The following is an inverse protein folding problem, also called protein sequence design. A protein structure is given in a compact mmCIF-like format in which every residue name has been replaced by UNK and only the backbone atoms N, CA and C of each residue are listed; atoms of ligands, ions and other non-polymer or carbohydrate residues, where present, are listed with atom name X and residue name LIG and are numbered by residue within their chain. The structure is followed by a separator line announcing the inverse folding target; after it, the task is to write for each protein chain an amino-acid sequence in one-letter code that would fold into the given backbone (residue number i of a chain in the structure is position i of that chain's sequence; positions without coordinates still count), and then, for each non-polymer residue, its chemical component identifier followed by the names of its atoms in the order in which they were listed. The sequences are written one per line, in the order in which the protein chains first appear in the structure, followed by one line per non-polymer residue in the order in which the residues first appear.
data_IF_167974246930
#
_entry.id   IF_167974246930
#
_cell.length_a   1.000
_cell.length_b   1.000
_cell.length_c   1.000
_cell.angle_alpha   90.00
_cell.angle_beta   90.00
_cell.angle_gamma   90.00
#
_symmetry.space_group_name_H-M   'P 1'
#
loop_
_entity.id
_entity.type
_entity.pdbx_description
1 polymer ?
#
# COMPACT_ATOMS: atom_id res chain seq x y z
N UNK A 1 13.63 -11.38 8.41
CA UNK A 1 12.35 -10.11 7.30
C UNK A 1 13.43 -9.78 6.45
N UNK A 2 12.96 -9.52 5.07
CA UNK A 2 13.96 -9.19 3.83
C UNK A 2 13.76 -7.78 4.15
N UNK A 3 13.27 -7.09 5.05
CA UNK A 3 13.51 -5.42 4.98
C UNK A 3 12.37 -4.71 5.90
N UNK A 4 11.98 -3.75 6.15
CA UNK A 4 11.56 -3.02 6.84
C UNK A 4 10.42 -1.71 6.56
N UNK A 5 9.12 -1.72 6.92
CA UNK A 5 8.54 -0.30 5.86
C UNK A 5 8.20 0.39 7.28
N UNK A 6 8.66 1.60 7.51
CA UNK A 6 8.41 2.42 8.73
C UNK A 6 7.11 3.24 8.34
N UNK A 7 6.46 3.37 9.32
CA UNK A 7 4.83 3.36 9.25
C UNK A 7 4.96 5.03 9.77
N UNK A 8 5.07 6.10 8.62
CA UNK A 8 4.62 7.02 8.30
C UNK A 8 3.19 7.89 8.25
N UNK A 9 2.15 7.12 8.37
CA UNK A 9 0.56 6.97 8.06
C UNK A 9 -0.48 6.91 9.01
N UNK A 10 -1.87 7.29 8.42
CA UNK A 10 -2.98 6.73 9.21
C UNK A 10 -3.04 7.04 10.89
N UNK A 11 -2.21 8.64 11.13
CA UNK A 11 -1.97 9.44 12.03
C UNK A 11 -1.45 8.84 12.98
N UNK A 12 -0.66 7.75 13.20
CA UNK A 12 0.45 7.51 13.79
C UNK A 12 1.03 8.31 14.50
N UNK A 13 2.32 7.57 15.36
CA UNK A 13 3.40 8.71 15.59
C UNK A 13 3.64 9.35 15.05
N UNK A 14 4.77 8.54 13.78
CA UNK A 14 5.05 9.55 12.64
C UNK A 14 4.44 10.64 12.18
N UNK A 15 3.08 10.22 11.39
CA UNK A 15 2.02 10.99 10.95
C UNK A 15 1.58 11.97 11.84
N UNK A 16 1.50 11.82 13.17
CA UNK A 16 1.56 12.96 13.80
C UNK A 16 2.50 14.20 14.43
N UNK A 17 3.86 14.06 14.06
CA UNK A 17 4.75 14.70 13.79
C UNK A 17 4.32 15.65 12.63
N UNK A 18 4.37 14.92 11.67
CA UNK A 18 4.22 15.14 9.95
C UNK A 18 3.15 16.54 9.80
N UNK A 19 1.94 15.74 10.57
CA UNK A 19 0.62 17.13 9.94
C UNK A 19 0.31 18.03 11.10
N UNK A 20 0.49 19.20 11.04
CA UNK A 20 -0.26 20.33 11.44
C UNK A 20 -1.51 20.66 12.23
N UNK A 21 -2.27 19.49 11.71
CA UNK A 21 -3.39 19.30 13.02
C UNK A 21 -2.99 19.02 14.21
N UNK A 22 -2.18 18.49 14.61
CA UNK A 22 -1.64 17.66 15.73
C UNK A 22 -0.18 18.60 16.04
N UNK A 23 0.92 18.43 15.25
CA UNK A 23 2.01 18.83 15.62
C UNK A 23 1.78 20.47 16.07
N UNK A 24 1.45 21.02 16.83
CA UNK A 24 1.47 22.56 17.26
C UNK A 24 3.20 22.73 18.15
N UNK A 25 3.97 22.09 18.09
CA UNK A 25 5.87 22.10 18.67
C UNK A 25 6.12 23.39 18.08
N UNK A 26 6.55 23.84 18.70
CA UNK A 26 7.47 25.41 18.35
C UNK A 26 8.91 25.49 18.46
N UNK A 27 9.47 24.13 19.11
CA UNK A 27 11.26 23.61 18.38
C UNK A 27 11.19 22.87 17.36
N UNK A 28 12.56 22.63 16.85
CA UNK A 28 13.04 21.90 15.78
C UNK A 28 12.29 20.57 15.16
N UNK A 29 10.75 20.40 15.96
CA UNK A 29 10.22 19.25 15.37
C UNK A 29 8.76 19.84 14.87
N UNK A 30 8.29 21.02 14.97
CA UNK A 30 7.42 21.66 14.40
C UNK A 30 6.95 22.81 13.98
N UNK A 31 6.31 23.21 13.39
CA UNK A 31 6.40 24.92 12.99
C UNK A 31 6.49 24.48 11.32
N UNK A 32 7.12 24.34 10.81
CA UNK A 32 7.67 24.57 9.51
C UNK A 32 7.72 23.05 8.47
N UNK A 33 7.90 22.83 7.62
CA UNK A 33 7.77 21.60 6.67
C UNK A 33 8.97 20.76 7.01
N UNK A 34 9.73 21.32 7.14
CA UNK A 34 11.48 21.11 7.33
C UNK A 34 11.69 20.61 9.11
N UNK A 35 10.73 20.96 10.00
CA UNK A 35 10.75 20.46 10.93
C UNK A 35 10.28 19.43 11.60
N UNK A 36 8.34 19.34 11.06
CA UNK A 36 7.57 18.37 11.03
C UNK A 36 7.96 17.06 10.51
N UNK A 37 9.20 17.22 9.37
CA UNK A 37 10.11 15.97 8.49
C UNK A 37 10.99 15.37 9.39
N UNK A 38 11.18 16.22 9.98
CA UNK A 38 13.19 15.72 10.46
C UNK A 38 12.87 14.44 11.47
N UNK A 39 11.90 14.47 12.32
CA UNK A 39 11.73 13.25 12.83
C UNK A 39 11.62 11.51 11.92
N UNK A 40 10.74 11.81 11.12
CA UNK A 40 10.68 10.80 9.63
C UNK A 40 11.98 10.48 9.40
N UNK A 41 12.57 11.86 8.44
CA UNK A 41 14.47 11.81 8.17
C UNK A 41 14.90 11.18 9.01
N UNK A 42 14.86 11.51 10.61
CA UNK A 42 16.04 10.80 11.50
C UNK A 42 15.88 9.02 11.21
N UNK A 43 14.63 8.69 11.20
CA UNK A 43 14.41 7.37 11.54
C UNK A 43 14.89 6.58 10.68
N UNK A 44 14.03 7.43 9.17
CA UNK A 44 15.12 6.70 7.83
C UNK A 44 16.59 6.35 8.28
N UNK A 45 17.54 7.91 8.01
CA UNK A 45 18.41 7.87 8.21
C UNK A 45 19.12 6.68 9.38
N UNK A 46 18.71 6.28 10.83
CA UNK A 46 18.96 5.21 11.63
C UNK A 46 18.95 4.23 11.29
N UNK A 47 17.54 3.82 10.36
CA UNK A 47 17.38 2.42 9.88
C UNK A 47 17.90 2.24 9.09
N UNK A 48 18.35 2.93 7.85
CA UNK A 48 19.35 2.85 6.86
C UNK A 48 20.67 2.68 7.02
N UNK A 49 21.40 3.45 7.97
CA UNK A 49 22.55 3.14 8.61
C UNK A 49 22.76 1.34 9.15
N UNK A 50 21.98 1.18 9.30
CA UNK A 50 22.10 -0.17 10.27
C UNK A 50 21.52 -0.87 9.52
N UNK A 51 21.24 -1.37 8.37
CA UNK A 51 20.08 -2.31 7.36
C UNK A 51 20.32 -2.05 6.02
N UNK A 52 20.95 -0.71 5.77
CA UNK A 52 21.01 -0.48 4.37
C UNK A 52 19.83 0.46 3.72
N UNK A 53 19.80 1.30 2.69
CA UNK A 53 18.66 1.65 2.21
C UNK A 53 17.72 1.19 1.68
N UNK A 54 18.42 0.42 0.68
CA UNK A 54 17.74 -0.79 0.20
C UNK A 54 16.60 -1.90 0.83
N UNK A 55 16.91 -2.13 2.03
CA UNK A 55 16.24 -2.63 3.26
C UNK A 55 15.06 -1.96 3.65
N UNK A 56 14.82 -0.67 3.37
CA UNK A 56 14.50 0.43 4.14
C UNK A 56 12.98 0.37 3.36
N UNK A 57 11.74 1.18 3.73
CA UNK A 57 10.42 1.46 2.95
C UNK A 57 10.14 2.76 3.68
N UNK A 58 8.96 3.43 2.89
CA UNK A 58 8.16 4.62 4.06
C UNK A 58 7.24 4.24 3.59
N UNK A 59 5.66 4.34 4.45
CA UNK A 59 4.51 4.30 3.91
C UNK A 59 4.10 6.06 4.66
N UNK A 60 3.25 6.68 3.66
CA UNK A 60 2.98 7.73 3.81
C UNK A 60 0.99 8.09 3.37
N UNK A 61 0.26 8.68 3.98
CA UNK A 61 -0.81 9.02 3.55
C UNK A 61 -1.18 10.94 4.17
N UNK A 62 -0.65 11.25 2.86
CA UNK A 62 -0.82 12.97 3.17
C UNK A 62 -2.31 13.67 3.49
N UNK A 63 -2.98 12.64 2.55
CA UNK A 63 -4.71 12.83 2.18
C UNK A 63 -5.44 12.43 3.24
N UNK A 64 -4.90 11.43 3.98
CA UNK A 64 -6.04 10.44 4.72
C UNK A 64 -6.41 11.59 6.02
N UNK A 65 -7.12 11.70 6.30
CA UNK A 65 -7.41 12.85 8.02
C UNK A 65 -8.28 11.17 8.49
N UNK A 66 -6.82 10.64 9.60
CA UNK A 66 -7.80 9.61 10.32
C UNK A 66 -6.76 9.96 12.18
N UNK A 67 -7.90 9.30 12.84
CA UNK A 67 -7.09 9.98 14.50
C UNK A 67 -6.54 11.11 14.90
N UNK A 68 -7.50 12.42 14.06
CA UNK A 68 -7.28 13.86 14.20
C UNK A 68 -5.77 14.46 13.06
N UNK A 69 -5.47 13.15 12.87
CA UNK A 69 -4.02 13.49 12.30
C UNK A 69 -4.55 14.79 10.38
N UNK A 70 -4.26 15.43 10.57
CA UNK A 70 -5.36 16.26 9.38
C UNK A 70 -3.97 17.28 9.05
N UNK A 71 -3.64 17.75 7.88
CA UNK A 71 -2.51 18.86 7.04
C UNK A 71 -3.46 19.49 6.63
N UNK A 72 -3.44 20.96 6.65
CA UNK A 72 -3.78 21.90 6.39
C UNK A 72 -3.37 22.05 4.54
N UNK A 73 -2.35 21.17 4.08
CA UNK A 73 -1.86 21.77 3.13
C UNK A 73 -1.09 19.86 2.22
N UNK A 74 -1.74 19.19 2.28
CA UNK A 74 -1.90 17.57 2.05
C UNK A 74 -0.93 17.22 0.71
N UNK A 75 -1.26 17.99 -0.45
CA UNK A 75 0.03 18.46 -1.54
C UNK A 75 1.37 18.90 -1.48
N UNK A 76 1.99 19.72 -0.69
CA UNK A 76 2.77 20.43 -0.14
C UNK A 76 3.38 19.59 1.47
N UNK A 77 2.74 18.81 2.04
CA UNK A 77 3.23 17.97 2.70
C UNK A 77 3.70 17.02 1.95
N UNK A 78 3.00 16.28 1.03
CA UNK A 78 3.47 15.22 0.39
C UNK A 78 4.60 15.48 -0.45
N UNK A 79 4.11 16.48 -1.39
CA UNK A 79 5.93 16.84 -2.15
C UNK A 79 7.16 17.30 -1.09
N UNK A 80 6.51 17.33 -0.21
CA UNK A 80 7.80 18.02 0.96
C UNK A 80 8.65 16.30 1.56
N UNK A 81 8.00 15.62 1.50
CA UNK A 81 8.30 14.62 1.88
C UNK A 81 9.45 13.60 0.85
N UNK A 82 8.29 13.47 -0.07
CA UNK A 82 9.25 12.80 -1.22
C UNK A 82 10.65 13.91 -2.00
N UNK A 83 10.32 15.22 -1.88
CA UNK A 83 11.83 16.01 -2.09
C UNK A 83 12.77 15.55 -1.05
N UNK A 84 12.31 15.53 0.64
CA UNK A 84 13.33 15.32 1.45
C UNK A 84 14.17 13.52 1.51
N UNK A 85 12.63 12.51 1.17
CA UNK A 85 13.46 11.25 1.22
C UNK A 85 14.34 11.35 -0.49
N UNK A 86 14.11 11.78 -1.98
CA UNK A 86 15.05 11.82 -2.57
C UNK A 86 16.13 12.52 -1.85
N UNK A 87 16.62 13.67 -1.46
CA UNK A 87 17.65 14.13 -0.62
C UNK A 87 18.29 13.32 -0.06
N UNK A 88 17.80 12.68 0.93
CA UNK A 88 18.42 11.37 1.95
C UNK A 88 18.64 10.11 1.45
N UNK A 89 18.34 9.43 -0.45
CA UNK A 89 19.31 8.56 -1.09
C UNK A 89 20.29 9.12 -1.33
N UNK A 90 20.19 10.33 -1.71
CA UNK A 90 21.28 10.99 -2.25
C UNK A 90 22.41 10.88 -1.08
N UNK A 91 22.51 11.39 -0.03
CA UNK A 91 23.42 11.60 0.96
C UNK A 91 23.95 10.17 1.24
N UNK A 92 23.08 9.29 1.53
CA UNK A 92 22.95 7.75 2.04
C UNK A 92 23.86 7.20 0.71
N UNK A 93 23.78 7.44 -0.38
CA UNK A 93 23.98 6.89 -1.84
C UNK A 93 23.61 5.95 -2.23
N UNK A 94 22.44 5.46 -1.80
CA UNK A 94 21.34 4.32 -2.01
C UNK A 94 20.08 4.60 -1.72
N UNK A 95 19.36 3.86 -2.52
CA UNK A 95 17.93 4.01 -2.94
C UNK A 95 16.95 3.41 -1.66
N UNK A 96 15.51 3.84 -1.19
CA UNK A 96 14.87 3.35 -0.40
C UNK A 96 14.65 2.17 -1.26
N UNK A 97 13.75 1.11 -0.81
CA UNK A 97 13.17 -0.38 -1.41
C UNK A 97 11.91 0.18 -2.15
N UNK A 98 11.15 0.59 -1.30
CA UNK A 98 9.95 1.73 -2.13
C UNK A 98 9.03 2.86 -0.93
N UNK A 99 8.49 3.59 -1.97
CA UNK A 99 7.81 4.39 -1.26
C UNK A 99 6.26 4.57 -1.15
N UNK A 100 5.89 4.05 -0.22
CA UNK A 100 4.24 3.40 -0.17
C UNK A 100 3.10 4.62 0.11
N UNK A 101 1.83 5.02 -0.80
CA UNK A 101 1.42 5.97 -0.68
C UNK A 101 -0.03 5.46 -0.35
N UNK A 102 -0.77 5.65 0.58
CA UNK A 102 -1.94 4.96 0.81
C UNK A 102 -2.91 6.40 0.53
N UNK A 103 -3.58 6.32 -0.05
CA UNK A 103 -5.32 7.00 -0.75
C UNK A 103 -6.06 6.90 -0.18
N UNK A 104 -7.09 8.10 0.38
CA UNK A 104 -8.34 7.58 0.79
C UNK A 104 -9.11 6.49 0.08
N UNK A 105 -9.91 5.97 0.53
CA UNK A 105 -10.68 5.03 0.05
C UNK A 105 -11.02 5.17 -1.34
N UNK A 106 -10.86 4.62 -2.76
CA UNK A 106 -11.45 4.45 -3.59
C UNK A 106 -12.81 3.92 -3.02
N UNK A 107 -13.71 5.15 -3.19
CA UNK A 107 -15.45 4.52 -2.98
C UNK A 107 -16.25 4.85 -4.31
N UNK A 108 -16.55 4.37 -5.42
CA UNK A 108 -17.91 4.96 -6.48
C UNK A 108 -18.51 5.37 -5.82
N UNK A 109 -19.04 5.12 -4.68
CA UNK A 109 -20.21 5.17 -4.41
C UNK A 109 -20.62 6.45 -3.20
N UNK A 110 -19.40 8.02 -3.51
CA UNK A 110 -19.94 9.06 -3.05
C UNK A 110 -20.47 9.98 -4.09
N UNK A 111 -22.27 9.96 -4.69
CA UNK A 111 -22.23 10.31 -5.11
C UNK A 111 -22.77 11.84 -5.20
N UNK A 112 -21.80 12.60 -4.76
CA UNK A 112 -22.26 13.81 -4.34
C UNK A 112 -20.70 14.86 -4.90
N UNK A 113 -20.97 16.21 -4.98
CA UNK A 113 -20.28 17.04 -5.96
C UNK A 113 -18.85 16.95 -5.39
N UNK A 114 -18.37 17.09 -4.04
CA UNK A 114 -17.72 16.74 -2.75
C UNK A 114 -16.76 15.36 -3.44
N UNK A 115 -17.47 14.62 -4.01
CA UNK A 115 -16.28 13.75 -3.86
C UNK A 115 -15.84 13.43 -5.11
N UNK A 116 -16.21 14.28 -6.41
CA UNK A 116 -15.37 14.63 -7.55
C UNK A 116 -14.65 15.36 -7.44
N UNK A 117 -14.83 15.90 -6.62
CA UNK A 117 -13.71 17.07 -5.85
C UNK A 117 -12.07 16.84 -5.37
N UNK A 118 -12.75 15.51 -4.31
CA UNK A 118 -11.29 14.85 -3.68
C UNK A 118 -10.94 13.84 -4.58
N UNK A 119 -11.36 13.42 -5.47
CA UNK A 119 -11.23 12.18 -6.23
C UNK A 119 -10.04 12.80 -7.31
N UNK A 120 -10.38 14.34 -7.67
CA UNK A 120 -9.72 15.12 -8.76
C UNK A 120 -8.37 15.48 -8.28
N UNK A 121 -8.16 16.06 -6.15
CA UNK A 121 -7.44 16.24 -5.57
C UNK A 121 -6.60 14.76 -5.27
N UNK A 122 -7.35 13.74 -5.51
CA UNK A 122 -6.42 12.25 -5.21
C UNK A 122 -5.28 12.07 -6.20
N UNK A 123 -5.88 12.11 -7.31
CA UNK A 123 -5.24 11.58 -8.66
C UNK A 123 -4.30 12.89 -9.06
N UNK A 124 -4.70 14.02 -8.65
CA UNK A 124 -3.37 15.26 -8.69
C UNK A 124 -2.36 14.84 -7.69
N UNK A 125 -2.52 14.42 -6.63
CA UNK A 125 -1.75 13.82 -5.69
C UNK A 125 -0.78 12.97 -6.02
N UNK A 126 -1.36 11.85 -5.79
CA UNK A 126 -0.74 11.24 -6.65
C UNK A 126 0.21 10.72 -8.03
N UNK A 127 -0.34 11.36 -8.99
CA UNK A 127 0.69 11.94 -10.20
C UNK A 127 1.62 12.85 -9.62
N UNK A 128 1.26 13.88 -9.21
CA UNK A 128 2.39 14.52 -8.41
C UNK A 128 3.40 14.31 -7.52
N UNK A 129 3.43 13.08 -6.63
CA UNK A 129 4.22 12.26 -5.93
C UNK A 129 4.95 11.62 -6.73
N UNK A 130 4.29 10.82 -7.81
CA UNK A 130 5.00 9.98 -8.97
C UNK A 130 5.96 10.72 -9.42
N UNK A 131 5.87 11.33 -10.26
CA UNK A 131 6.65 12.55 -10.72
C UNK A 131 7.92 13.20 -10.51
N UNK A 132 7.63 13.17 -8.79
CA UNK A 132 8.71 13.64 -8.16
C UNK A 132 9.76 12.54 -7.21
N UNK A 133 9.14 11.57 -7.37
CA UNK A 133 9.75 10.29 -6.43
C UNK A 133 10.47 9.56 -7.60
N UNK A 134 12.22 9.54 -7.48
CA UNK A 134 12.33 8.51 -8.23
C UNK A 134 12.80 7.53 -7.88
N UNK A 135 12.24 6.40 -6.94
CA UNK A 135 12.38 5.22 -6.50
C UNK A 135 11.18 4.62 -6.98
N UNK A 136 10.69 3.36 -6.54
CA UNK A 136 9.97 2.72 -6.42
C UNK A 136 8.65 2.82 -5.91
N UNK A 137 7.82 3.26 -6.26
CA UNK A 137 6.40 3.64 -5.82
C UNK A 137 5.06 2.49 -5.48
N UNK A 138 4.57 2.22 -3.95
CA UNK A 138 3.51 0.98 -3.87
C UNK A 138 2.17 2.59 -3.80
N UNK A 139 1.07 1.87 -4.51
CA UNK A 139 -0.17 2.43 -4.35
C UNK A 139 -0.82 2.06 -3.55
N UNK A 140 -1.63 1.84 -2.50
CA UNK A 140 -3.10 1.87 -1.91
C UNK A 140 -3.95 2.42 -1.64
N UNK A 141 -5.54 1.65 -1.22
CA UNK A 141 -6.41 2.42 -1.31
C UNK A 141 -7.70 2.42 -1.77
N UNK A 142 -8.32 1.44 -2.06
CA UNK A 142 -9.59 0.84 -2.61
C UNK A 142 -9.47 0.17 -3.92
N UNK A 143 -8.06 0.35 -4.80
CA UNK A 143 -8.02 -0.26 -6.09
C UNK A 143 -8.60 -1.58 -6.35
N UNK A 144 -9.70 -1.96 -7.01
CA UNK A 144 -10.10 -3.37 -7.51
C UNK A 144 -8.96 -3.96 -9.10
N UNK A 145 -9.15 -4.93 -9.16
CA UNK A 145 -8.48 -5.26 -10.04
C UNK A 145 -8.24 -4.32 -11.32
N UNK A 146 -8.73 -4.53 -11.99
CA UNK A 146 -9.15 -2.96 -13.24
C UNK A 146 -8.27 -1.88 -13.16
N UNK A 147 -8.56 -1.13 -11.79
CA UNK A 147 -8.81 -0.05 -11.36
C UNK A 147 -6.23 0.06 -11.51
N UNK A 148 -6.30 -0.80 -10.80
CA UNK A 148 -4.57 -1.19 -9.87
C UNK A 148 -4.25 -1.72 -11.57
N UNK A 149 -4.70 -2.48 -12.50
CA UNK A 149 -4.17 -2.75 -13.77
C UNK A 149 -4.02 -1.43 -14.45
N UNK A 150 -5.09 -0.24 -14.66
CA UNK A 150 -4.17 0.47 -15.45
C UNK A 150 -3.64 1.61 -14.97
N UNK A 151 -3.23 1.62 -13.51
CA UNK A 151 -2.49 2.15 -12.78
C UNK A 151 -0.69 2.02 -12.80
N UNK A 152 -0.72 0.61 -13.04
CA UNK A 152 0.15 0.27 -13.34
C UNK A 152 0.88 0.49 -14.73
N UNK A 153 -0.33 0.18 -15.53
CA UNK A 153 -0.09 0.26 -16.90
C UNK A 153 0.27 1.73 -17.27
N UNK A 154 -0.34 2.67 -16.61
CA UNK A 154 -0.36 4.30 -16.76
C UNK A 154 1.60 4.90 -16.55
N UNK A 155 1.52 3.70 -15.63
CA UNK A 155 3.03 4.77 -14.99
C UNK A 155 2.50 5.18 -13.83
N UNK A 156 1.49 5.40 -13.72
CA UNK A 156 1.07 6.20 -12.37
C UNK A 156 1.34 5.19 -10.89
N UNK A 157 1.88 4.29 -10.68
CA UNK A 157 2.89 3.77 -9.91
C UNK A 157 3.25 2.72 -10.34
N UNK A 158 4.32 1.75 -9.94
CA UNK A 158 5.40 0.77 -9.94
C UNK A 158 4.46 -0.76 -9.41
N UNK A 159 3.89 -0.54 -8.46
CA UNK A 159 2.98 -1.50 -7.60
C UNK A 159 1.81 -0.64 -6.95
N UNK A 160 0.57 -1.89 -7.42
CA UNK A 160 -0.84 -2.01 -6.07
C UNK A 160 -0.26 -2.76 -4.75
N UNK A 161 -0.55 -2.38 -3.93
CA UNK A 161 -1.26 -2.98 -2.53
C UNK A 161 -2.94 -3.11 -2.04
N UNK A 162 -3.07 -4.49 -2.10
CA UNK A 162 -4.51 -4.71 -1.85
C UNK A 162 -4.10 -5.46 -0.03
N UNK A 163 -4.87 -4.61 0.53
CA UNK A 163 -5.27 -4.77 1.87
C UNK A 163 -6.50 -6.37 2.28
N UNK A 164 -7.63 -4.90 2.02
CA UNK A 164 -9.08 -6.13 2.40
C UNK A 164 -9.15 -7.33 1.28
N UNK A 165 -8.95 -7.10 -0.16
CA UNK A 165 -8.88 -8.07 -0.85
C UNK A 165 -8.48 -9.53 -0.57
N UNK A 166 -7.23 -8.74 -0.01
CA UNK A 166 -6.47 -10.05 0.26
C UNK A 166 -6.43 -11.11 1.37
N UNK A 167 -7.34 -10.55 2.54
CA UNK A 167 -7.54 -10.66 3.84
C UNK A 167 -8.38 -12.44 3.24
N UNK A 168 -9.62 -12.01 2.01
CA UNK A 168 -10.79 -12.85 1.79
C UNK A 168 -10.08 -13.77 1.01
N UNK A 169 -9.01 -13.49 0.26
CA UNK A 169 -8.21 -14.13 -0.85
C UNK A 169 -7.05 -14.36 -0.89
N UNK A 170 -6.79 -15.98 -0.40
CA UNK A 170 -5.60 -15.78 0.12
C UNK A 170 -4.64 -16.74 -1.06
N UNK A 171 -5.33 -16.71 -2.19
CA UNK A 171 -4.76 -16.85 -3.63
C UNK A 171 -5.05 -15.27 -5.13
N UNK A 172 -5.06 -14.17 -4.23
CA UNK A 172 -5.38 -13.10 -4.61
C UNK A 172 -4.68 -12.90 -6.24
N UNK A 173 -3.68 -12.52 -6.18
CA UNK A 173 -2.59 -12.72 -7.40
C UNK A 173 -2.97 -13.79 -8.72
N UNK A 174 -3.41 -15.17 -8.10
CA UNK A 174 -3.77 -16.03 -8.95
C UNK A 174 -5.59 -15.43 -9.46
N UNK A 175 -6.05 -15.23 -8.74
CA UNK A 175 -7.38 -14.85 -9.18
C UNK A 175 -7.31 -13.49 -10.05
N UNK A 176 -6.44 -12.92 -9.80
CA UNK A 176 -6.47 -11.37 -10.76
C UNK A 176 -5.69 -12.47 -12.33
N UNK A 177 -4.81 -12.95 -12.35
CA UNK A 177 -4.13 -13.27 -13.55
C UNK A 177 -5.10 -14.09 -14.32
N UNK A 178 -5.91 -14.64 -13.49
CA UNK A 178 -7.22 -15.63 -14.05
C UNK A 178 -8.35 -15.21 -14.70
N UNK A 179 -8.95 -13.88 -13.87
CA UNK A 179 -9.87 -13.12 -13.90
C UNK A 179 -10.71 -13.72 -13.19
N UNK A 180 -10.60 -14.54 -12.00
CA UNK A 180 -11.25 -15.52 -11.55
C UNK A 180 -12.32 -14.52 -10.39
N UNK A 181 -13.48 -15.06 -10.09
CA UNK A 181 -13.96 -14.51 -8.61
C UNK A 181 -13.73 -14.25 -7.58
N UNK A 182 -14.03 -13.22 -6.71
CA UNK A 182 -13.22 -13.08 -5.79
C UNK A 182 -14.59 -13.23 -4.41
N UNK A 183 -13.38 -13.95 -3.25
CA UNK A 183 -14.07 -14.04 -2.33
C UNK A 183 -14.49 -13.10 -1.58
N UNK A 184 -15.44 -12.59 -1.14
CA UNK A 184 -16.19 -11.95 -0.25
C UNK A 184 -15.75 -11.45 1.24
N UNK A 185 -15.10 -10.13 1.55
CA UNK A 185 -14.56 -10.16 3.07
C UNK A 185 -15.82 -9.70 3.81
N UNK A 186 -15.22 -10.03 5.35
CA UNK A 186 -16.47 -10.12 6.51
C UNK A 186 -15.40 -9.46 7.28
N UNK A 187 -16.31 -7.97 7.55
CA UNK A 187 -15.90 -6.41 7.88
C UNK A 187 -15.37 -6.88 9.48
N UNK A 188 -16.74 -7.83 9.99
CA UNK A 188 -17.57 -8.27 11.30
C UNK A 188 -15.75 -8.64 12.09
N UNK A 189 -15.18 -10.15 11.13
CA UNK A 189 -13.73 -10.13 11.56
C UNK A 189 -12.50 -9.89 11.23
N UNK A 190 -12.68 -8.65 10.46
CA UNK A 190 -10.91 -8.45 10.55
C UNK A 190 -10.48 -7.89 12.31
N UNK A 191 -11.35 -7.49 13.07
CA UNK A 191 -10.39 -7.58 14.31
C UNK A 191 -11.01 -8.54 15.42
N UNK A 192 -10.70 -10.12 15.04
CA UNK A 192 -11.26 -10.91 15.78
C UNK A 192 -10.03 -11.47 16.42
N UNK A 193 -10.56 -11.88 17.96
CA UNK A 193 -9.33 -12.93 18.35
C UNK A 193 -9.22 -14.41 17.80
N UNK A 194 -10.38 -14.64 17.57
CA UNK A 194 -10.62 -16.11 17.14
C UNK A 194 -9.66 -16.41 15.90
N UNK A 195 -8.55 -17.62 16.22
CA UNK A 195 -7.58 -17.94 15.44
C UNK A 195 -8.08 -18.43 14.01
N UNK A 196 -8.97 -18.59 13.31
CA UNK A 196 -9.86 -19.49 12.79
C UNK A 196 -10.47 -18.22 11.72
N UNK A 197 -12.02 -18.37 12.33
CA UNK A 197 -12.87 -17.57 11.50
C UNK A 197 -12.64 -15.90 10.86
N UNK A 198 -12.94 -16.13 9.63
CA UNK A 198 -12.89 -14.49 8.99
C UNK A 198 -11.28 -14.22 8.88
N UNK A 199 -10.09 -15.31 9.47
CA UNK A 199 -8.64 -15.43 9.27
C UNK A 199 -7.98 -16.27 8.54
N UNK A 200 -8.16 -17.50 8.87
CA UNK A 200 -7.52 -18.65 7.92
C UNK A 200 -8.27 -19.48 7.12
N UNK A 201 -9.69 -19.59 7.31
CA UNK A 201 -10.87 -20.20 7.00
C UNK A 201 -11.07 -19.84 5.16
N UNK A 202 -10.92 -18.92 5.11
CA UNK A 202 -10.80 -18.46 3.43
C UNK A 202 -10.52 -19.16 2.14
N UNK A 203 -11.49 -19.85 1.53
CA UNK A 203 -10.96 -20.94 0.69
C UNK A 203 -10.40 -20.24 -0.47
N UNK A 204 -9.56 -20.97 -1.48
CA UNK A 204 -8.23 -20.63 -2.35
C UNK A 204 -9.41 -20.93 -3.32
N UNK A 205 -9.31 -21.23 -4.42
CA UNK A 205 -10.16 -20.82 -5.70
C UNK A 205 -10.38 -22.82 -6.43
N UNK A 206 -9.60 -23.19 -5.67
CA UNK A 206 -9.04 -24.92 -6.22
C UNK A 206 -9.48 -25.91 -4.90
N UNK A 207 -9.98 -25.09 -4.10
CA UNK A 207 -10.28 -26.23 -2.82
C UNK A 207 -11.73 -25.79 -2.62
N UNK A 208 -11.94 -25.06 -3.27
CA UNK A 208 -14.18 -24.96 -3.41
C UNK A 208 -14.66 -26.14 -4.03
N UNK A 209 -13.86 -26.64 -5.03
CA UNK A 209 -14.19 -27.84 -6.11
C UNK A 209 -14.96 -29.16 -5.59
N UNK A 210 -15.59 -29.31 -4.39
CA UNK A 210 -15.62 -30.70 -3.54
C UNK A 210 -17.39 -31.05 -3.68
N UNK A 211 -17.66 -31.44 -4.88
CA UNK A 211 -19.50 -31.72 -4.93
C UNK A 211 -19.71 -30.79 -6.19
N UNK A 212 -20.14 -31.15 -7.47
CA UNK A 212 -20.82 -32.34 -7.40
C UNK A 212 -20.83 -32.62 -8.94
N UNK A 213 -19.75 -33.22 -9.35
CA UNK A 213 -19.92 -34.10 -11.21
C UNK A 213 -19.70 -35.46 -11.38
N UNK A 214 -20.07 -36.40 -10.68
CA UNK A 214 -20.12 -37.67 -10.78
C UNK A 214 -20.84 -38.24 -12.26
N UNK A 215 -20.18 -38.48 -13.52
CA UNK A 215 -20.13 -38.44 -14.35
C UNK A 215 -18.88 -38.87 -15.23
N UNK A 216 -18.57 -40.09 -14.98
CA UNK A 216 -17.59 -40.82 -16.00
C UNK A 216 -16.82 -40.63 -17.08
N UNK A 217 -15.44 -40.80 -17.23
CA UNK A 217 -14.31 -41.74 -17.07
C UNK A 217 -13.16 -41.35 -17.35
N UNK A 218 -12.31 -42.58 -16.87
CA UNK A 218 -11.19 -43.30 -17.42
C UNK A 218 -9.65 -42.64 -17.45
N UNK A 219 -8.56 -42.89 -16.72
CA UNK A 219 -7.42 -42.88 -16.44
C UNK A 219 -6.92 -42.18 -17.89
N UNK A 220 -5.71 -41.79 -17.23
CA UNK A 220 -4.07 -41.62 -17.35
C UNK A 220 -3.31 -41.20 -16.54
N UNK A 221 -2.36 -41.64 -16.04
CA UNK A 221 -1.24 -41.29 -14.91
C UNK A 221 0.07 -40.35 -15.93
N UNK A 222 0.42 -39.48 -14.80
CA UNK A 222 1.75 -39.38 -15.17
C UNK A 222 2.57 -38.24 -13.92
N UNK A 223 3.34 -38.65 -13.03
CA UNK A 223 3.90 -38.27 -12.32
C UNK A 223 4.01 -36.65 -12.19
N UNK A 224 4.40 -36.78 -10.19
CA UNK A 224 5.18 -35.07 -9.46
C UNK A 224 6.28 -34.77 -10.35
N UNK A 225 6.26 -33.52 -10.49
CA UNK A 225 7.35 -32.15 -10.01
C UNK A 225 6.78 -31.29 -9.20
N UNK A 226 7.31 -31.53 -7.84
CA UNK A 226 7.63 -29.94 -6.85
C UNK A 226 8.55 -29.40 -7.52
N UNK A 227 7.65 -27.62 -8.28
CA UNK A 227 8.76 -26.87 -8.66
C UNK A 227 8.59 -25.16 -7.48
N UNK A 228 9.93 -25.43 -6.95
CA UNK A 228 10.07 -23.80 -6.43
C UNK A 228 9.50 -23.01 -7.00
N UNK A 229 8.51 -22.34 -6.70
CA UNK A 229 8.32 -21.00 -7.16
C UNK A 229 8.50 -19.49 -6.17
N UNK A 230 9.81 -19.29 -6.57
CA UNK A 230 10.50 -17.88 -6.55
C UNK A 230 9.53 -17.01 -6.94
N UNK A 231 9.07 -15.98 -6.40
CA UNK A 231 8.09 -14.57 -7.14
C UNK A 231 9.03 -14.17 -7.51
N UNK A 232 8.61 -13.88 -9.12
CA UNK A 232 9.35 -12.76 -9.83
C UNK A 232 7.65 -12.33 -10.18
N UNK A 233 7.03 -11.25 -10.18
CA UNK A 233 6.28 -9.78 -10.39
C UNK A 233 6.49 -9.35 -11.44
N UNK A 234 6.51 -10.06 -12.81
CA UNK A 234 7.01 -9.30 -14.37
C UNK A 234 5.72 -8.61 -14.28
N UNK A 235 5.99 -7.55 -15.10
CA UNK A 235 5.02 -6.56 -15.51
C UNK A 235 4.38 -7.17 -16.84
N UNK A 236 2.94 -7.53 -16.51
CA UNK A 236 2.06 -7.99 -17.70
C UNK A 236 1.79 -6.65 -18.34
#
# INVERSE_FOLDING_TARGET
FDGVEIHGAHGYLIDQFLKNGINDRSDEYGGSLENRCRFLSQIIQAIASAIGPDQVAVRISPSIDHLDAMDSDPIGLGQFVVTEINRLERVMGGRLAYLHVTQPRYTASSKTGSAHKREKQEEHLLGMLREGYSGTMISSGGFTRENGMSAVADGETDLVSYGRLFISNPDLPYRFAVNASLNKYIRATFYTQDPVVGYTDYPFLHQGGGQDERGTKSDTESENRVGSFGWVLSKL
#
